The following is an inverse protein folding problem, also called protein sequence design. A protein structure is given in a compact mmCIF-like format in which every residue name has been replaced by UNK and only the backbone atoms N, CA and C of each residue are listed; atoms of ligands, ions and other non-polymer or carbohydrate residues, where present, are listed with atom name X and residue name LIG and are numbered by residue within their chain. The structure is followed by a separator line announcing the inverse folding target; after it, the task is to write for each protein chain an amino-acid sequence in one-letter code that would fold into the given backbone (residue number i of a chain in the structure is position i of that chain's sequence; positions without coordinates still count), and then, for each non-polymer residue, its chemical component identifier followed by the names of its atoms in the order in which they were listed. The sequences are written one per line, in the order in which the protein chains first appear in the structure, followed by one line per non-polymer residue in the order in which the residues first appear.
data_IF_409622729659
#
_entry.id   IF_409622729659
#
_cell.length_a   1.000
_cell.length_b   1.000
_cell.length_c   1.000
_cell.angle_alpha   90.00
_cell.angle_beta   90.00
_cell.angle_gamma   90.00
#
_symmetry.space_group_name_H-M   'P 1'
#
loop_
_entity.id
_entity.type
_entity.pdbx_description
1 polymer ?
#
# COMPACT_ATOMS: atom_id res chain seq x y z
N UNK A 1 16.84 13.24 1.19
CA UNK A 1 17.21 11.76 0.52
C UNK A 1 16.86 11.52 -0.83
N UNK A 2 16.09 12.21 -1.94
CA UNK A 2 16.14 12.68 -3.20
C UNK A 2 17.48 12.55 -3.79
N UNK A 3 18.07 13.48 -3.56
CA UNK A 3 19.29 13.73 -4.23
C UNK A 3 20.32 12.47 -4.08
N UNK A 4 20.13 12.17 -2.43
CA UNK A 4 21.25 11.09 -2.40
C UNK A 4 21.42 9.85 -3.51
N UNK A 5 19.73 9.34 -3.30
CA UNK A 5 18.96 8.15 -3.97
C UNK A 5 19.68 8.51 -5.45
N UNK A 6 19.39 9.66 -6.12
CA UNK A 6 19.71 10.09 -7.64
C UNK A 6 21.26 9.74 -7.50
N UNK A 7 21.94 10.37 -7.21
CA UNK A 7 23.49 10.13 -7.16
C UNK A 7 23.67 9.00 -7.17
N UNK A 8 23.68 7.77 -6.48
CA UNK A 8 23.88 6.38 -6.41
C UNK A 8 23.56 5.88 -7.65
N UNK A 9 22.36 6.09 -8.00
CA UNK A 9 22.02 5.41 -8.92
C UNK A 9 22.53 5.83 -10.30
N UNK A 10 22.76 7.17 -10.25
CA UNK A 10 24.49 7.72 -11.60
C UNK A 10 25.34 7.01 -11.62
N UNK A 11 25.70 6.95 -10.82
CA UNK A 11 27.18 5.69 -10.17
C UNK A 11 26.85 4.02 -10.26
N UNK A 12 25.72 3.86 -10.74
CA UNK A 12 24.94 2.26 -10.99
C UNK A 12 24.66 1.75 -9.61
N UNK A 13 24.71 2.25 -8.45
CA UNK A 13 24.89 1.96 -6.71
C UNK A 13 23.07 1.77 -7.08
N UNK A 14 22.50 0.76 -6.70
CA UNK A 14 20.94 0.64 -6.44
C UNK A 14 20.70 0.84 -5.04
N UNK A 15 19.83 2.19 -4.85
CA UNK A 15 19.45 2.27 -3.13
C UNK A 15 18.98 0.46 -3.16
N UNK A 16 19.27 0.11 -1.45
CA UNK A 16 18.48 -1.54 -1.67
C UNK A 16 17.60 -0.98 -0.08
N UNK A 17 18.37 -0.78 0.94
CA UNK A 17 17.94 -0.68 2.24
C UNK A 17 17.63 1.12 2.54
N UNK A 18 16.80 1.68 3.29
CA UNK A 18 16.41 2.44 4.27
C UNK A 18 16.15 2.07 5.69
N UNK A 19 16.90 1.96 6.48
CA UNK A 19 17.27 1.13 7.69
C UNK A 19 16.18 2.24 9.13
N UNK A 20 15.68 2.11 9.73
CA UNK A 20 14.92 2.72 10.80
C UNK A 20 16.30 2.77 11.89
N UNK A 21 16.87 3.59 12.41
CA UNK A 21 18.27 3.40 13.63
C UNK A 21 17.73 2.06 14.87
N UNK A 22 18.92 1.67 14.77
CA UNK A 22 18.46 0.36 15.79
C UNK A 22 18.73 1.08 17.20
N UNK A 23 18.03 0.27 18.27
CA UNK A 23 17.71 -0.25 19.22
C UNK A 23 19.17 0.07 20.51
N UNK A 24 20.66 -0.39 19.40
CA UNK A 24 21.94 -0.43 20.07
C UNK A 24 22.31 0.85 20.89
N UNK A 25 23.35 0.65 21.78
CA UNK A 25 23.58 1.66 23.09
C UNK A 25 24.26 3.12 22.39
N UNK A 26 24.16 4.44 22.76
CA UNK A 26 24.62 5.11 22.52
C UNK A 26 24.16 6.03 21.56
N UNK A 27 23.49 5.26 20.40
CA UNK A 27 22.79 5.84 19.27
C UNK A 27 21.42 6.23 19.18
N UNK A 28 21.18 6.60 20.55
CA UNK A 28 19.50 7.04 20.70
C UNK A 28 19.42 8.64 19.82
N UNK A 29 20.34 9.13 20.28
CA UNK A 29 20.10 10.48 19.54
C UNK A 29 20.10 10.87 18.00
N UNK A 30 20.55 9.87 17.02
CA UNK A 30 20.13 9.30 15.73
C UNK A 30 18.43 9.03 15.71
N UNK A 31 18.18 8.86 16.58
CA UNK A 31 16.81 7.86 16.36
C UNK A 31 15.85 8.72 15.53
N UNK A 32 15.37 8.57 14.69
CA UNK A 32 14.45 9.35 14.01
C UNK A 32 12.69 8.61 14.37
N UNK A 33 11.30 9.43 14.50
CA UNK A 33 10.33 8.82 14.38
C UNK A 33 10.12 7.76 13.16
N UNK A 34 9.29 6.84 13.10
CA UNK A 34 9.07 5.20 11.93
C UNK A 34 8.49 6.74 10.68
N UNK A 35 7.61 7.73 11.60
CA UNK A 35 6.64 8.54 10.59
C UNK A 35 7.65 9.12 9.55
N UNK A 36 8.57 9.87 10.05
CA UNK A 36 9.73 10.12 9.36
C UNK A 36 9.88 9.33 8.16
N UNK A 37 10.79 8.49 8.33
CA UNK A 37 10.73 6.63 7.15
C UNK A 37 9.74 6.95 6.53
N UNK A 38 8.47 6.90 6.66
CA UNK A 38 7.09 7.13 6.01
C UNK A 38 6.75 8.37 5.03
N UNK A 39 7.48 9.57 5.76
CA UNK A 39 7.34 10.69 5.08
C UNK A 39 8.47 10.58 3.90
N UNK A 40 10.08 10.30 4.24
CA UNK A 40 11.08 10.33 3.21
C UNK A 40 10.65 9.34 1.98
N UNK A 41 9.56 8.32 2.37
CA UNK A 41 9.16 6.96 1.17
C UNK A 41 8.39 7.66 0.53
N UNK A 42 7.14 8.81 1.32
CA UNK A 42 6.43 9.15 0.07
C UNK A 42 6.84 9.74 -0.34
N UNK A 43 7.29 11.04 -0.30
CA UNK A 43 8.28 12.10 -0.92
C UNK A 43 9.10 11.39 -2.04
N UNK A 44 9.47 10.11 -2.39
CA UNK A 44 10.69 9.41 -3.13
C UNK A 44 9.27 8.53 -3.93
N UNK A 45 8.59 7.70 -3.66
CA UNK A 45 7.24 6.91 -4.25
C UNK A 45 6.73 7.57 -5.44
N UNK A 46 6.80 7.40 -6.66
CA UNK A 46 5.58 8.05 -7.41
C UNK A 46 6.80 9.74 -8.11
N UNK A 47 7.75 9.99 -6.76
CA UNK A 47 8.32 11.62 -7.66
C UNK A 47 9.89 11.13 -7.87
N UNK A 48 10.45 10.04 -8.44
CA UNK A 48 11.69 9.57 -8.72
C UNK A 48 11.05 7.94 -9.59
N UNK A 49 12.46 7.43 -10.23
CA UNK A 49 12.54 6.24 -10.80
C UNK A 49 11.95 5.56 -9.66
N UNK A 50 11.57 4.11 -10.01
CA UNK A 50 11.16 3.27 -9.01
C UNK A 50 13.21 1.99 -8.88
N UNK A 51 13.66 2.65 -9.78
CA UNK A 51 15.22 1.52 -9.77
C UNK A 51 15.62 3.01 -8.14
N UNK A 52 15.49 4.16 -8.03
CA UNK A 52 15.97 5.52 -6.89
C UNK A 52 15.39 5.18 -5.40
N UNK A 53 13.75 3.74 -5.42
CA UNK A 53 13.18 3.83 -4.44
C UNK A 53 13.85 2.89 -3.21
N UNK A 54 14.59 2.74 -2.51
CA UNK A 54 14.83 1.72 -1.46
C UNK A 54 13.92 1.23 -0.42
N UNK A 55 14.32 0.27 -0.13
CA UNK A 55 12.98 -0.41 0.79
C UNK A 55 13.40 0.36 2.24
N UNK A 56 12.46 0.69 3.07
CA UNK A 56 12.12 1.36 4.29
C UNK A 56 12.07 0.26 5.06
N UNK A 57 12.74 -0.35 6.10
CA UNK A 57 13.13 -0.95 6.67
C UNK A 57 13.10 -0.94 8.32
N UNK A 58 12.21 -1.66 9.02
CA UNK A 58 12.24 -1.69 10.79
C UNK A 58 13.42 -2.63 11.21
N UNK A 59 14.47 -2.97 11.55
CA UNK A 59 14.72 -4.21 12.23
C UNK A 59 14.38 -4.31 13.74
N UNK A 60 13.38 -5.54 13.89
CA UNK A 60 13.32 -5.76 15.55
C UNK A 60 14.03 -6.86 16.35
N UNK A 61 13.95 -6.31 17.25
CA UNK A 61 14.81 -6.16 18.46
C UNK A 61 14.66 -8.10 18.78
N UNK A 62 15.29 -8.71 19.27
CA UNK A 62 15.93 -10.26 19.04
C UNK A 62 15.37 -11.10 17.86
N UNK A 63 15.58 -10.58 17.24
CA UNK A 63 15.85 -11.35 16.02
C UNK A 63 14.67 -11.86 14.62
N UNK A 64 13.72 -11.03 14.92
CA UNK A 64 12.80 -11.27 14.04
C UNK A 64 12.88 -10.84 12.39
N UNK A 65 14.00 -10.56 12.44
CA UNK A 65 14.21 -10.01 10.78
C UNK A 65 14.01 -8.49 10.56
N UNK A 66 14.08 -8.05 9.24
CA UNK A 66 13.43 -6.99 8.88
C UNK A 66 11.85 -6.54 8.13
N UNK A 67 11.43 -5.80 8.76
CA UNK A 67 10.08 -5.59 8.59
C UNK A 67 10.19 -4.49 7.22
N UNK A 68 9.31 -4.87 6.53
CA UNK A 68 9.34 -3.40 5.42
C UNK A 68 8.22 -2.56 6.09
N UNK A 69 8.49 -1.21 6.04
CA UNK A 69 7.05 -0.42 6.02
C UNK A 69 7.39 0.70 5.07
N UNK A 70 6.05 0.92 4.72
CA UNK A 70 5.71 1.85 3.53
C UNK A 70 4.46 2.41 3.52
N UNK A 71 4.00 3.57 2.83
CA UNK A 71 3.15 4.31 3.16
C UNK A 71 1.96 3.38 2.83
N UNK A 72 0.25 3.78 3.05
CA UNK A 72 -0.81 2.97 2.48
C UNK A 72 -1.43 3.71 1.50
N UNK A 73 -0.95 2.98 0.37
CA UNK A 73 -2.22 3.33 -1.01
C UNK A 73 -3.19 2.56 -1.29
N UNK A 74 -3.56 1.80 -0.54
CA UNK A 74 -4.58 0.67 -0.44
C UNK A 74 -5.62 1.59 0.65
N UNK A 75 -6.52 1.72 -0.01
CA UNK A 75 -7.82 2.93 0.74
C UNK A 75 -8.63 1.79 1.69
N UNK A 76 -9.64 1.05 0.59
CA UNK A 76 -10.46 -0.31 1.24
C UNK A 76 -10.45 -0.74 -0.01
N UNK A 77 -11.70 -2.10 0.27
CA UNK A 77 -11.41 -3.02 -1.24
C UNK A 77 -13.11 -3.64 -0.86
N UNK A 78 -13.65 -4.23 -2.01
CA UNK A 78 -14.53 -5.35 -2.10
C UNK A 78 -14.57 -6.34 -2.80
N UNK A 79 -15.61 -6.85 -2.85
CA UNK A 79 -16.15 -8.35 -3.79
C UNK A 79 -15.03 -7.69 -5.05
N UNK A 80 -15.73 -6.93 -5.91
CA UNK A 80 -14.76 -6.69 -7.24
C UNK A 80 -13.97 -5.33 -7.49
N UNK A 81 -14.31 -4.83 -6.40
CA UNK A 81 -13.23 -3.10 -6.58
C UNK A 81 -12.20 -3.23 -5.80
N UNK A 82 -10.83 -2.56 -5.80
CA UNK A 82 -10.28 -2.12 -4.83
C UNK A 82 -10.15 -0.66 -5.15
N UNK A 83 -10.37 -0.25 -4.10
CA UNK A 83 -10.13 1.44 -3.83
C UNK A 83 -8.69 1.94 -3.07
N UNK A 84 -7.69 2.47 -3.82
CA UNK A 84 -6.42 2.71 -4.23
C UNK A 84 -6.30 4.85 -4.21
N UNK A 85 -5.29 4.96 -3.53
CA UNK A 85 -4.44 6.16 -3.49
C UNK A 85 -3.39 6.35 -4.10
N UNK A 86 -2.89 7.28 -5.24
CA UNK A 86 -1.63 7.40 -6.04
C UNK A 86 -0.71 8.31 -5.14
N UNK A 87 0.54 8.40 -5.35
CA UNK A 87 1.42 9.72 -4.95
C UNK A 87 0.73 10.94 -4.63
N UNK A 88 0.10 11.23 -6.00
CA UNK A 88 -0.31 12.75 -5.99
C UNK A 88 -1.80 13.16 -4.71
N UNK A 89 -2.13 11.76 -4.49
CA UNK A 89 -3.48 11.61 -3.70
C UNK A 89 -4.82 11.45 -4.26
N UNK A 90 -4.38 11.11 -5.49
CA UNK A 90 -5.80 10.43 -6.83
C UNK A 90 -6.10 9.75 -5.99
N UNK A 91 -7.37 9.26 -5.70
CA UNK A 91 -8.13 8.27 -5.72
C UNK A 91 -8.60 7.64 -6.43
N UNK A 92 -8.46 6.29 -6.72
CA UNK A 92 -9.11 5.71 -8.29
C UNK A 92 -9.34 4.04 -7.69
N UNK A 93 -10.03 3.55 -8.84
CA UNK A 93 -10.89 2.73 -8.09
C UNK A 93 -9.97 0.95 -9.75
N UNK A 94 -9.78 0.13 -9.24
CA UNK A 94 -9.14 -0.81 -9.75
C UNK A 94 -10.25 -1.76 -10.29
N UNK A 95 -10.83 -2.11 -10.82
CA UNK A 95 -12.04 -3.53 -11.19
C UNK A 95 -11.23 -4.63 -11.23
N UNK A 96 -11.50 -5.53 -10.29
CA UNK A 96 -10.68 -6.99 -10.22
C UNK A 96 -11.66 -7.67 -10.84
N UNK A 97 -11.30 -8.42 -11.67
CA UNK A 97 -11.53 -9.71 -12.86
C UNK A 97 -12.91 -10.60 -12.17
N UNK A 98 -14.30 -10.22 -12.83
CA UNK A 98 -15.50 -10.91 -12.09
C UNK A 98 -15.18 -12.41 -11.99
N UNK A 99 -14.17 -13.24 -12.83
CA UNK A 99 -14.34 -14.53 -12.81
C UNK A 99 -12.79 -14.24 -12.31
N UNK A 100 -12.11 -14.29 -11.00
CA UNK A 100 -11.08 -15.17 -10.38
C UNK A 100 -11.72 -15.64 -9.42
N UNK A 101 -10.66 -17.27 -10.18
CA UNK A 101 -11.06 -18.53 -8.89
C UNK A 101 -10.53 -18.51 -7.81
N UNK A 102 -11.24 -17.63 -6.96
CA UNK A 102 -11.15 -17.53 -5.51
C UNK A 102 -11.31 -19.11 -4.92
N UNK A 103 -10.29 -19.52 -4.15
CA UNK A 103 -10.73 -20.83 -3.84
C UNK A 103 -12.00 -20.03 -2.42
N UNK A 104 -12.67 -20.79 -2.39
CA UNK A 104 -14.09 -20.08 -2.45
C UNK A 104 -14.75 -20.57 -0.93
N UNK A 105 -14.60 -19.90 0.30
CA UNK A 105 -15.48 -20.80 1.52
C UNK A 105 -16.49 -21.95 1.51
N UNK A 106 -16.62 -23.32 1.19
CA UNK A 106 -17.85 -23.73 1.04
C UNK A 106 -18.47 -24.00 2.81
N UNK A 107 -17.87 -23.27 3.60
CA UNK A 107 -17.97 -23.18 5.09
C UNK A 107 -18.22 -24.76 6.17
N UNK A 108 -17.45 -26.01 4.88
CA UNK A 108 -16.74 -27.09 6.00
C UNK A 108 -15.70 -26.36 5.66
N UNK A 109 -14.90 -25.87 7.01
CA UNK A 109 -13.63 -25.31 7.53
C UNK A 109 -12.81 -26.00 6.60
N UNK A 110 -12.74 -27.31 6.76
CA UNK A 110 -11.72 -28.34 5.88
C UNK A 110 -12.01 -28.72 4.08
N UNK A 111 -13.03 -28.11 3.93
CA UNK A 111 -13.29 -28.89 2.18
C UNK A 111 -13.96 -27.60 1.15
N UNK A 112 -13.35 -26.84 0.37
CA UNK A 112 -14.45 -25.10 0.54
C UNK A 112 -14.52 -24.80 -1.08
N UNK A 113 -15.67 -24.68 -1.44
CA UNK A 113 -16.14 -23.75 -2.67
C UNK A 113 -17.56 -23.02 -2.73
N UNK A 114 -17.72 -21.64 -2.60
CA UNK A 114 -18.21 -20.20 -2.37
C UNK A 114 -18.88 -19.60 -3.83
N UNK A 115 -20.18 -18.32 -3.57
CA UNK A 115 -19.81 -16.98 -3.54
C UNK A 115 -20.77 -16.11 -2.84
N UNK A 116 -20.59 -15.15 -2.88
CA UNK A 116 -21.64 -14.06 -1.81
C UNK A 116 -22.70 -13.56 -2.68
N UNK A 117 -23.66 -13.76 -2.36
CA UNK A 117 -25.34 -13.19 -2.45
C UNK A 117 -25.66 -11.83 -2.34
N UNK A 118 -25.23 -11.00 -3.58
CA UNK A 118 -25.03 -9.45 -3.02
C UNK A 118 -26.46 -8.92 -3.59
N UNK A 119 -27.46 -9.65 -3.83
CA UNK A 119 -29.23 -8.85 -4.14
C UNK A 119 -29.49 -7.87 -3.51
N UNK A 120 -29.42 -8.17 -1.93
CA UNK A 120 -29.74 -6.95 -0.77
C UNK A 120 -29.09 -6.33 -0.23
N UNK A 121 -28.01 -5.85 -0.78
CA UNK A 121 -26.93 -4.52 0.06
C UNK A 121 -27.69 -3.50 -0.74
N UNK A 122 -28.33 -2.62 0.28
CA UNK A 122 -29.34 -1.28 0.14
C UNK A 122 -28.33 -0.06 -0.74
N UNK A 123 -28.34 -0.48 -1.65
CA UNK A 123 -27.55 0.96 -2.49
C UNK A 123 -28.13 1.95 -2.46
N UNK A 124 -28.22 2.99 -1.41
CA UNK A 124 -28.43 4.39 -1.14
C UNK A 124 -27.41 5.25 -1.74
N UNK A 125 -27.94 6.63 -1.94
CA UNK A 125 -26.99 7.29 -2.96
C UNK A 125 -25.44 7.49 -1.71
N UNK A 126 -24.40 7.01 -2.20
CA UNK A 126 -23.41 6.21 -1.13
C UNK A 126 -22.10 7.99 -2.15
N UNK A 127 -21.74 8.47 -1.24
CA UNK A 127 -20.60 9.74 -1.33
C UNK A 127 -19.53 9.06 -1.15
N UNK A 128 -18.34 9.57 -1.78
CA UNK A 128 -16.84 9.96 -1.57
C UNK A 128 -16.45 8.07 -1.95
N UNK A 129 -15.92 7.53 -1.36
CA UNK A 129 -15.11 6.76 -0.82
C UNK A 129 -16.43 5.20 -1.37
N UNK A 130 -17.29 5.35 -0.95
CA UNK A 130 -18.67 4.73 -0.94
C UNK A 130 -19.14 4.67 -2.61
N UNK A 131 -19.10 5.64 -3.14
CA UNK A 131 -19.61 5.70 -4.15
C UNK A 131 -18.35 5.32 -5.49
N UNK A 132 -17.11 4.81 -5.21
CA UNK A 132 -15.88 4.53 -5.91
C UNK A 132 -16.52 2.63 -5.87
N UNK A 133 -17.35 2.53 -4.59
CA UNK A 133 -17.05 0.96 -4.59
C UNK A 133 -18.15 0.52 -5.11
N UNK A 134 -19.27 1.43 -5.48
CA UNK A 134 -20.97 0.84 -5.72
C UNK A 134 -20.70 0.29 -7.36
N UNK A 135 -21.32 -0.99 -7.47
CA UNK A 135 -21.15 -1.44 -9.23
C UNK A 135 -22.24 -0.72 -10.24
N UNK A 136 -23.11 -0.41 -9.67
CA UNK A 136 -24.04 0.65 -10.77
C UNK A 136 -23.33 1.98 -11.17
N UNK A 137 -22.37 2.56 -10.48
CA UNK A 137 -21.47 4.13 -10.64
C UNK A 137 -20.25 3.62 -11.26
N UNK A 138 -20.47 4.45 -12.59
CA UNK A 138 -18.97 4.10 -13.83
C UNK A 138 -18.04 5.08 -13.18
N UNK A 139 -18.11 6.05 -11.83
CA UNK A 139 -17.36 7.24 -11.58
C UNK A 139 -15.84 6.32 -10.85
N UNK A 140 -14.44 6.48 -11.44
CA UNK A 140 -13.39 5.74 -11.13
C UNK A 140 -12.47 6.71 -10.44
N UNK A 141 -12.30 7.77 -9.95
CA UNK A 141 -11.79 8.80 -9.48
C UNK A 141 -12.59 9.78 -8.91
N UNK A 142 -12.00 10.32 -7.64
CA UNK A 142 -13.17 11.30 -6.84
C UNK A 142 -12.62 12.77 -6.72
N UNK A 143 -11.39 13.10 -7.79
CA UNK A 143 -11.09 14.50 -7.79
C UNK A 143 -10.47 14.82 -9.26
N UNK A 144 -10.60 15.77 -10.14
CA UNK A 144 -10.23 15.75 -11.08
C UNK A 144 -9.25 17.18 -11.19
#
# INVERSE_FOLDING_TARGET
MKELVHQRVKNRIRPYYLYQCDLSEGISHFRTPISKGIEIMESLIGHTSGFAVPRYVVDTPGGGGKIPVSPNYLLTWSVNKVVLRNYEGIICTYQEPAHYDRIRCDENCDACKLQLDIKHADESKVVGVARLLADYDETTTLIQ
#
